data_IF_377095377879
#
_entry.id   IF_377095377879
#
_cell.length_a   1.000
_cell.length_b   1.000
_cell.length_c   1.000
_cell.angle_alpha   90.00
_cell.angle_beta   90.00
_cell.angle_gamma   90.00
#
_symmetry.space_group_name_H-M   'P 1'
#
loop_
_entity.id
_entity.type
_entity.pdbx_description
1 polymer ?
#
# COMPACT_ATOMS: atom_id res chain seq x y z
N UNK A 1 16.68 -13.62 -15.92
CA UNK A 1 15.24 -13.26 -15.56
C UNK A 1 14.81 -12.06 -14.54
N UNK A 2 14.29 -10.85 -14.74
CA UNK A 2 13.85 -10.08 -13.30
C UNK A 2 12.90 -10.46 -13.43
N UNK A 3 12.42 -10.62 -11.71
CA UNK A 3 11.48 -10.78 -11.41
C UNK A 3 10.29 -9.29 -11.12
N UNK A 4 9.60 -9.55 -11.90
CA UNK A 4 8.78 -8.13 -11.71
C UNK A 4 7.87 -8.53 -10.71
N UNK A 5 7.81 -7.78 -9.36
CA UNK A 5 6.98 -7.53 -8.38
C UNK A 5 5.12 -7.37 -8.79
N UNK A 6 4.44 -8.13 -8.76
CA UNK A 6 3.40 -7.75 -9.33
C UNK A 6 2.50 -7.38 -8.42
N UNK A 7 1.74 -6.38 -7.89
CA UNK A 7 0.42 -6.33 -7.04
C UNK A 7 -1.10 -7.52 -7.21
N UNK A 8 -1.68 -7.49 -6.58
CA UNK A 8 -2.95 -8.61 -7.27
C UNK A 8 -4.14 -7.24 -8.25
N UNK A 9 -4.76 -7.58 -8.91
CA UNK A 9 -5.40 -6.87 -9.49
C UNK A 9 -6.63 -6.56 -8.78
N UNK A 10 -7.13 -5.18 -9.51
CA UNK A 10 -7.80 -4.23 -8.38
C UNK A 10 -9.05 -5.29 -7.27
N UNK A 11 -10.10 -6.08 -8.60
CA UNK A 11 -10.91 -7.18 -7.76
C UNK A 11 -10.44 -8.05 -7.09
N UNK A 12 -9.38 -8.18 -6.81
CA UNK A 12 -8.54 -8.96 -5.75
C UNK A 12 -8.11 -8.26 -4.71
N UNK A 13 -8.32 -7.08 -4.29
CA UNK A 13 -7.80 -6.32 -2.97
C UNK A 13 -7.87 -6.90 -2.03
N UNK A 14 -9.44 -6.84 -1.93
CA UNK A 14 -10.01 -7.40 -0.84
C UNK A 14 -10.31 -8.83 -0.28
N UNK A 15 -9.44 -9.44 -1.17
CA UNK A 15 -8.95 -10.89 -0.53
C UNK A 15 -7.77 -10.68 0.03
N UNK A 16 -6.89 -10.05 0.39
CA UNK A 16 -6.08 -9.36 1.22
C UNK A 16 -5.99 -8.67 2.47
N UNK A 17 -7.65 -8.89 2.77
CA UNK A 17 -7.50 -7.94 3.94
C UNK A 17 -6.89 -8.28 5.21
N UNK A 18 -6.39 -7.50 6.69
CA UNK A 18 -5.90 -8.33 6.76
C UNK A 18 -4.17 -8.36 7.42
N UNK A 19 -3.73 -8.57 6.22
CA UNK A 19 -2.81 -9.13 5.13
C UNK A 19 -1.24 -7.73 5.15
N UNK A 20 -0.15 -7.98 5.71
CA UNK A 20 0.77 -6.88 5.61
C UNK A 20 0.82 -6.31 3.94
N UNK A 21 0.76 -5.08 3.48
CA UNK A 21 0.91 -4.81 2.35
C UNK A 21 2.09 -3.70 2.21
N UNK A 22 2.33 -3.41 0.93
CA UNK A 22 3.15 -2.36 0.77
C UNK A 22 2.50 -1.81 -0.47
N UNK A 23 2.41 -0.40 0.12
CA UNK A 23 2.19 0.50 -1.35
C UNK A 23 2.77 1.84 -1.66
N UNK A 24 3.53 1.64 -3.18
CA UNK A 24 4.27 2.51 -3.77
C UNK A 24 4.12 3.45 -3.80
N UNK A 25 3.94 4.68 -3.67
CA UNK A 25 3.60 6.53 -3.59
C UNK A 25 4.35 6.90 -4.86
N UNK A 26 3.96 7.54 -5.61
CA UNK A 26 3.92 8.65 -6.56
C UNK A 26 5.41 9.28 -6.64
N UNK A 27 5.70 9.42 -4.85
CA UNK A 27 7.02 10.14 -4.63
C UNK A 27 8.42 9.52 -4.05
N UNK A 28 7.90 8.07 -4.87
CA UNK A 28 8.95 7.12 -4.49
C UNK A 28 9.06 6.36 -2.94
N UNK A 29 8.01 7.21 -2.30
CA UNK A 29 8.22 6.27 -0.86
C UNK A 29 7.44 4.99 -0.93
N UNK A 30 7.03 4.30 -0.03
CA UNK A 30 6.00 3.17 0.33
C UNK A 30 5.74 3.36 1.16
N UNK A 31 4.32 2.65 1.50
CA UNK A 31 3.18 2.70 3.12
C UNK A 31 3.85 1.40 3.16
N UNK A 32 4.13 0.78 4.59
CA UNK A 32 3.67 -0.45 5.17
C UNK A 32 2.64 -0.54 5.92
N UNK A 33 1.79 -1.63 5.78
CA UNK A 33 0.86 -1.51 6.80
C UNK A 33 -0.37 -2.69 6.22
N UNK A 34 -1.87 -2.70 7.55
CA UNK A 34 -2.00 -4.32 7.40
C UNK A 34 -2.89 -3.54 6.69
N UNK A 35 -3.82 -3.91 5.67
CA UNK A 35 -5.06 -3.59 5.00
C UNK A 35 -6.18 -3.69 5.77
N UNK A 36 -6.74 -3.00 5.90
CA UNK A 36 -8.22 -2.71 6.86
C UNK A 36 -9.19 -2.52 5.58
N UNK A 37 -9.22 -1.39 4.34
CA UNK A 37 -10.59 -2.14 3.43
C UNK A 37 -9.42 -1.56 1.98
N UNK A 38 -10.40 -1.83 1.15
CA UNK A 38 -9.84 -1.05 -0.31
C UNK A 38 -11.58 -1.11 -1.48
N UNK A 39 -11.57 0.21 -1.49
CA UNK A 39 -12.89 0.87 -2.36
C UNK A 39 -12.19 0.17 -3.55
N UNK A 40 -13.39 -0.15 -3.94
CA UNK A 40 -12.92 -0.90 -5.75
C UNK A 40 -12.82 0.11 -6.82
N UNK A 41 -14.32 0.96 -6.29
CA UNK A 41 -14.82 2.26 -7.26
C UNK A 41 -13.88 3.77 -7.32
N UNK A 42 -13.18 4.09 -6.20
CA UNK A 42 -12.31 5.09 -5.97
C UNK A 42 -10.85 4.16 -5.85
N UNK A 43 -10.50 3.54 -5.55
CA UNK A 43 -9.38 2.83 -5.13
C UNK A 43 -8.63 3.30 -4.22
N UNK A 44 -9.52 3.69 -3.01
CA UNK A 44 -9.00 4.13 -1.98
C UNK A 44 -8.25 3.26 -1.22
N UNK A 45 -7.39 2.93 -0.50
CA UNK A 45 -7.05 1.73 0.36
C UNK A 45 -6.85 3.36 1.78
N UNK A 46 -7.28 1.44 2.80
CA UNK A 46 -7.28 2.02 4.09
C UNK A 46 -6.08 1.22 4.92
N UNK A 47 -5.35 1.18 5.71
CA UNK A 47 -4.20 0.71 6.26
C UNK A 47 -4.65 1.33 7.54
N UNK A 48 -3.97 0.07 8.43
CA UNK A 48 -3.75 0.38 9.76
C UNK A 48 -2.14 -0.04 9.80
N UNK A 49 -1.93 0.78 11.36
CA UNK A 49 -0.25 0.43 11.65
C UNK A 49 1.12 0.80 10.58
N UNK A 50 0.33 1.51 10.33
CA UNK A 50 1.34 1.68 8.41
C UNK A 50 2.56 2.55 9.00
N UNK A 51 3.63 2.34 8.37
CA UNK A 51 4.83 2.92 8.21
C UNK A 51 5.08 3.64 7.19
N UNK A 52 5.74 4.86 6.77
CA UNK A 52 6.27 5.29 5.52
C UNK A 52 7.58 5.69 5.63
N UNK A 53 8.15 4.50 4.59
CA UNK A 53 9.28 4.36 4.02
C UNK A 53 10.06 5.21 3.15
N UNK A 54 11.19 5.76 3.43
CA UNK A 54 11.88 6.88 2.10
C UNK A 54 12.77 5.64 1.45
N UNK A 55 13.11 6.19 0.27
CA UNK A 55 13.65 5.41 -0.76
C UNK A 55 15.38 4.98 -0.72
N UNK A 56 15.18 5.47 0.84
CA UNK A 56 17.18 4.95 1.68
C UNK A 56 16.51 4.18 2.47
N UNK A 57 14.98 3.47 2.84
CA UNK A 57 14.43 2.33 3.73
C UNK A 57 14.30 2.91 4.70
N UNK A 58 14.74 4.20 5.13
CA UNK A 58 14.57 4.82 6.76
C UNK A 58 12.67 5.18 6.62
N UNK A 59 12.77 4.83 7.68
CA UNK A 59 10.89 5.29 8.37
C UNK A 59 10.73 6.76 8.83
N UNK A 60 10.06 7.62 8.08
CA UNK A 60 9.94 8.92 8.32
C UNK A 60 8.94 9.24 8.70
N UNK A 61 7.95 8.39 9.03
CA UNK A 61 6.70 8.68 10.19
C UNK A 61 5.92 6.98 10.05
N UNK A 62 5.08 7.20 11.10
CA UNK A 62 4.19 6.06 11.21
C UNK A 62 3.18 6.54 11.82
N UNK A 63 1.90 5.85 12.15
CA UNK A 63 0.78 5.71 12.23
C UNK A 63 -0.12 4.43 12.73
N UNK A 64 -1.39 4.66 13.18
CA UNK A 64 -2.32 3.60 13.51
C UNK A 64 -3.85 3.32 12.19
N UNK A 65 -3.49 4.48 11.28
CA UNK A 65 -4.64 4.51 10.65
C UNK A 65 -4.27 5.41 8.94
N UNK A 66 -4.42 5.37 7.64
CA UNK A 66 -4.20 5.99 6.92
C UNK A 66 -5.04 6.05 5.57
N UNK A 67 -5.68 6.80 5.01
CA UNK A 67 -5.96 6.31 3.75
C UNK A 67 -5.02 6.66 2.98
N UNK A 68 -5.62 6.03 1.85
CA UNK A 68 -4.60 6.25 0.25
C UNK A 68 -5.32 6.70 -0.87
N UNK A 69 -5.21 7.84 -1.31
CA UNK A 69 -5.84 8.33 -2.52
C UNK A 69 -5.46 7.66 -3.26
N UNK A 70 -6.34 7.70 -4.74
CA UNK A 70 -5.44 6.16 -5.91
C UNK A 70 -4.62 7.44 -6.66
N UNK A 71 -4.97 9.17 -6.47
CA UNK A 71 -4.14 10.36 -6.61
C UNK A 71 -2.42 9.94 -6.36
N UNK A 72 -2.26 9.78 -4.91
CA UNK A 72 -1.32 9.80 -4.28
C UNK A 72 -0.26 8.49 -4.79
N UNK A 73 -1.07 6.80 -4.92
CA UNK A 73 -0.21 5.56 -4.08
C UNK A 73 -0.25 5.47 -6.02
N UNK A 74 1.01 3.76 -6.43
CA UNK A 74 1.08 3.94 -7.70
C UNK A 74 0.67 2.21 -8.23
N UNK A 75 1.62 1.80 -7.30
CA UNK A 75 0.88 0.05 -6.67
C UNK A 75 1.42 0.13 -5.87
N UNK A 76 0.08 -1.41 -5.48
CA UNK A 76 0.06 -2.04 -4.18
C UNK A 76 0.59 -3.45 -4.03
N UNK A 77 1.22 -4.20 -3.21
CA UNK A 77 1.83 -5.47 -3.58
C UNK A 77 1.60 -5.99 -2.08
N UNK A 78 1.47 -7.21 -2.13
CA UNK A 78 1.24 -8.26 -0.84
C UNK A 78 2.83 -7.93 -0.43
N UNK A 79 2.95 -8.41 0.63
CA UNK A 79 4.41 -8.71 1.43
C UNK A 79 4.24 -10.08 1.59
#
# INVERSE_FOLDING_TARGET
>A
MVDIKKGPPPDKIMNYLGSRMEVELKNHHKIVGILAFYHLQEQTIHLTDWMDVDEKGQITKSGSFIIINRTAWFQLYNM
#
